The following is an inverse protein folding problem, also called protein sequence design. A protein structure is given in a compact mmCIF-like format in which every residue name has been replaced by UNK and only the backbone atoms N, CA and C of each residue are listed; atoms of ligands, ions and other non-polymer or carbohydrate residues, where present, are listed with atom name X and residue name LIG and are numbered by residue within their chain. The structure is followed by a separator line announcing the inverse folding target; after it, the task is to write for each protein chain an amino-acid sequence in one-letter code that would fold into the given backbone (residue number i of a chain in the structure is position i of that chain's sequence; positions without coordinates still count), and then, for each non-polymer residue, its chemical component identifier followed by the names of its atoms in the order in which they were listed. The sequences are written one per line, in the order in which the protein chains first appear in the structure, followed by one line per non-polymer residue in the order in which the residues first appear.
data_IF_914849425999
#
_entry.id   IF_914849425999
#
_cell.length_a   1.000
_cell.length_b   1.000
_cell.length_c   1.000
_cell.angle_alpha   90.00
_cell.angle_beta   90.00
_cell.angle_gamma   90.00
#
_symmetry.space_group_name_H-M   'P 1'
#
loop_
_entity.id
_entity.type
_entity.pdbx_description
1 polymer ?
#
# COMPACT_ATOMS: atom_id res chain seq x y z
N UNK A 1 -10.91 2.44 -5.16
CA UNK A 1 -10.63 2.23 -5.99
C UNK A 1 -8.65 2.18 -5.75
N UNK A 2 -8.16 1.19 -5.05
CA UNK A 2 -6.98 1.24 -4.95
C UNK A 2 -6.17 0.85 -6.32
N UNK A 3 -5.51 1.88 -6.87
CA UNK A 3 -5.40 1.89 -8.44
C UNK A 3 -3.44 0.72 -7.72
N UNK A 4 -3.17 0.09 -8.37
CA UNK A 4 -1.72 -0.33 -7.98
C UNK A 4 -0.59 0.19 -9.04
N UNK A 5 0.31 0.74 -7.93
CA UNK A 5 1.18 1.46 -7.90
C UNK A 5 1.81 1.51 -9.25
N UNK A 6 2.28 0.00 -9.41
CA UNK A 6 2.90 -0.36 -10.50
C UNK A 6 1.75 -0.11 -12.03
N UNK A 7 0.34 0.11 -11.83
CA UNK A 7 -0.27 0.44 -13.40
C UNK A 7 0.14 2.25 -13.49
N UNK A 8 -0.14 2.80 -12.82
CA UNK A 8 0.14 3.99 -12.93
C UNK A 8 1.64 4.50 -13.51
N UNK A 9 2.41 3.54 -12.92
CA UNK A 9 3.83 3.68 -13.59
C UNK A 9 3.98 3.28 -14.86
N UNK A 10 2.85 2.20 -15.22
CA UNK A 10 3.31 1.69 -16.44
C UNK A 10 2.42 2.18 -17.25
N UNK A 11 1.06 3.29 -17.17
CA UNK A 11 -0.11 4.15 -18.03
C UNK A 11 0.80 5.30 -18.71
N UNK A 12 1.53 5.51 -17.75
CA UNK A 12 2.48 6.91 -17.35
C UNK A 12 3.82 6.56 -18.15
N UNK A 13 4.36 5.37 -18.90
CA UNK A 13 5.33 5.35 -19.20
C UNK A 13 5.82 5.97 -20.61
N UNK A 14 4.66 6.33 -21.41
CA UNK A 14 5.29 6.63 -22.91
C UNK A 14 5.70 8.31 -22.69
N UNK A 15 4.86 8.82 -21.55
CA UNK A 15 5.21 10.34 -21.31
C UNK A 15 6.67 10.32 -20.58
N UNK A 16 7.21 9.77 -19.99
CA UNK A 16 8.62 9.78 -19.33
C UNK A 16 9.69 9.96 -20.19
N UNK A 17 10.67 11.29 -19.72
CA UNK A 17 11.44 11.98 -20.08
C UNK A 17 12.56 11.15 -19.76
N UNK A 18 13.75 10.97 -20.21
CA UNK A 18 15.12 10.04 -20.10
C UNK A 18 15.47 9.87 -18.57
N UNK A 19 15.26 10.78 -17.79
CA UNK A 19 15.65 10.37 -16.70
C UNK A 19 14.65 9.67 -15.92
N UNK A 20 13.36 10.27 -15.96
CA UNK A 20 12.30 9.54 -15.38
C UNK A 20 11.99 8.06 -16.05
N UNK A 21 12.35 7.87 -16.91
CA UNK A 21 12.32 6.19 -17.88
C UNK A 21 13.34 5.01 -16.80
N UNK A 22 14.46 6.10 -16.21
CA UNK A 22 15.35 5.04 -15.66
C UNK A 22 14.61 5.00 -13.92
N UNK A 23 14.08 5.89 -13.48
CA UNK A 23 13.45 5.61 -12.29
C UNK A 23 12.55 4.56 -12.20
N UNK A 24 11.82 5.13 -13.86
CA UNK A 24 10.47 4.02 -13.21
C UNK A 24 11.29 2.83 -13.65
N UNK A 25 12.32 2.29 -14.08
CA UNK A 25 12.86 1.04 -14.32
C UNK A 25 13.48 0.59 -13.54
N UNK A 26 14.56 1.17 -12.58
CA UNK A 26 14.59 1.44 -11.15
C UNK A 26 13.57 0.33 -10.15
N UNK A 27 12.51 1.44 -10.08
CA UNK A 27 11.44 0.89 -9.30
C UNK A 27 11.14 -0.22 -9.80
N UNK A 28 10.48 -0.46 -11.20
CA UNK A 28 10.29 -1.95 -11.39
C UNK A 28 10.98 -3.22 -11.35
N UNK A 29 12.38 -3.00 -11.36
CA UNK A 29 12.80 -4.08 -10.75
C UNK A 29 13.94 -4.05 -9.75
N UNK A 30 13.25 -3.11 -8.67
CA UNK A 30 14.25 -3.28 -7.34
C UNK A 30 13.11 -2.07 -6.44
N UNK A 31 11.92 -2.43 -6.52
CA UNK A 31 10.68 -1.84 -5.86
C UNK A 31 10.84 -1.85 -4.24
N UNK A 32 10.99 -2.83 -3.72
CA UNK A 32 11.72 -3.34 -2.59
C UNK A 32 12.41 -2.76 -1.68
N UNK A 33 13.43 -2.56 -2.76
CA UNK A 33 14.80 -1.53 -2.68
C UNK A 33 14.13 0.17 -2.49
N UNK A 34 13.92 0.52 -3.19
CA UNK A 34 13.23 1.92 -3.57
C UNK A 34 12.19 2.50 -2.69
N UNK A 35 11.49 1.75 -2.30
CA UNK A 35 10.39 1.97 -1.54
C UNK A 35 10.99 2.52 0.07
N UNK A 36 12.68 2.14 0.23
CA UNK A 36 12.78 2.77 1.13
C UNK A 36 14.16 3.68 1.36
N UNK A 37 14.44 3.98 -0.13
CA UNK A 37 15.07 5.04 -0.39
C UNK A 37 14.82 6.60 -0.06
N UNK A 38 15.84 7.70 0.22
CA UNK A 38 15.58 8.84 0.01
C UNK A 38 15.22 9.50 -1.42
N UNK A 39 15.03 10.43 -1.91
CA UNK A 39 14.84 11.20 -3.20
C UNK A 39 16.36 11.26 -3.25
N UNK A 40 16.96 11.54 -2.71
CA UNK A 40 18.33 12.28 -2.76
C UNK A 40 19.08 10.16 -3.45
N UNK A 41 18.83 9.52 -2.66
CA UNK A 41 19.54 8.33 -2.57
C UNK A 41 19.51 7.73 -3.70
N UNK A 42 17.61 7.46 -4.17
CA UNK A 42 17.41 7.27 -5.40
C UNK A 42 17.88 7.92 -6.35
N UNK A 43 17.40 9.10 -6.71
CA UNK A 43 18.25 10.00 -7.57
C UNK A 43 20.19 9.53 -7.93
N UNK A 44 20.65 9.63 -7.19
CA UNK A 44 22.18 8.89 -7.05
C UNK A 44 22.30 7.69 -8.01
N UNK A 45 21.12 6.48 -7.43
CA UNK A 45 21.32 5.38 -7.51
C UNK A 45 21.53 5.39 -9.16
N UNK A 46 20.33 6.03 -9.97
CA UNK A 46 19.87 6.06 -11.22
C UNK A 46 20.42 7.42 -12.26
N UNK A 47 21.27 7.66 -11.49
CA UNK A 47 21.86 9.43 -11.78
C UNK A 47 20.90 10.07 -12.29
N UNK A 48 20.59 11.02 -12.01
CA UNK A 48 19.53 11.86 -11.82
C UNK A 48 19.62 12.98 -10.62
N UNK A 49 19.26 13.88 -10.51
CA UNK A 49 18.95 14.98 -9.67
C UNK A 49 17.83 14.35 -8.57
N UNK A 50 17.90 14.43 -7.31
CA UNK A 50 16.86 14.42 -6.12
C UNK A 50 15.42 15.02 -6.68
N UNK A 51 15.80 16.70 -7.27
CA UNK A 51 14.63 17.07 -7.90
C UNK A 51 13.95 16.78 -9.35
N UNK A 52 14.28 15.88 -9.58
CA UNK A 52 14.10 14.79 -11.02
C UNK A 52 13.43 13.66 -10.50
N UNK A 53 13.87 13.24 -9.05
CA UNK A 53 12.93 11.90 -8.47
C UNK A 53 11.39 12.94 -7.77
N UNK A 54 11.29 14.03 -6.99
CA UNK A 54 10.16 14.83 -6.57
C UNK A 54 9.63 14.95 -7.39
N UNK A 55 9.93 15.71 -8.67
CA UNK A 55 8.88 16.13 -10.25
C UNK A 55 8.50 14.87 -10.96
N UNK A 56 9.49 13.34 -10.51
CA UNK A 56 8.78 12.27 -11.05
C UNK A 56 7.42 11.63 -10.40
N UNK A 57 7.41 12.17 -8.90
CA UNK A 57 6.41 11.19 -7.98
C UNK A 57 4.95 12.68 -8.06
N UNK A 58 5.55 13.95 -8.43
CA UNK A 58 4.00 14.58 -9.27
C UNK A 58 4.08 14.23 -10.03
N UNK A 59 4.42 14.04 -11.47
CA UNK A 59 3.96 13.66 -12.36
C UNK A 59 2.91 12.56 -12.31
N UNK A 60 3.22 11.62 -11.60
CA UNK A 60 2.94 10.20 -10.99
C UNK A 60 1.36 10.55 -10.20
N UNK A 61 1.26 11.92 -10.23
CA UNK A 61 0.07 12.33 -9.77
C UNK A 61 -0.01 12.56 -7.69
N UNK A 62 1.35 11.69 -7.41
CA UNK A 62 1.65 12.40 -5.76
C UNK A 62 1.96 13.42 -5.52
N UNK A 63 1.20 14.30 -4.30
CA UNK A 63 1.93 15.55 -3.99
C UNK A 63 3.08 15.58 -3.25
N UNK A 64 3.89 14.57 -3.66
CA UNK A 64 5.86 14.77 -3.62
C UNK A 64 6.16 13.57 -3.53
N UNK A 65 7.76 12.98 -3.27
CA UNK A 65 8.41 11.82 -3.02
C UNK A 65 7.53 11.08 -1.73
N UNK A 66 7.69 11.96 -0.89
CA UNK A 66 7.12 10.91 0.67
C UNK A 66 5.70 10.31 0.40
N UNK A 67 4.76 10.98 -0.10
CA UNK A 67 3.52 10.21 -0.69
C UNK A 67 3.61 9.09 -1.96
N UNK A 68 4.92 9.28 -2.56
CA UNK A 68 4.70 8.46 -3.69
C UNK A 68 5.56 6.97 -2.91
N UNK A 69 6.87 7.47 -1.87
CA UNK A 69 7.30 6.40 -1.00
C UNK A 69 6.37 5.82 -0.22
N UNK A 70 5.56 5.97 0.07
CA UNK A 70 4.25 5.63 1.00
C UNK A 70 3.68 3.92 0.34
N UNK A 71 3.21 5.35 -0.97
CA UNK A 71 2.30 4.43 -1.99
C UNK A 71 3.51 2.75 -2.42
N UNK A 72 4.53 2.96 -2.34
CA UNK A 72 5.23 1.71 -2.72
C UNK A 72 5.70 1.23 -1.46
N UNK A 73 5.80 1.54 -0.18
CA UNK A 73 6.09 1.28 0.64
C UNK A 73 5.04 -0.22 1.06
N UNK A 74 3.81 0.43 1.01
CA UNK A 74 2.40 -0.28 0.97
C UNK A 74 2.38 -1.43 -0.04
N UNK A 75 2.82 -1.18 -1.20
CA UNK A 75 2.61 -2.67 -1.98
C UNK A 75 3.53 -3.46 -1.59
N UNK A 76 4.83 -3.14 -1.04
CA UNK A 76 6.25 -3.82 -0.95
C UNK A 76 5.07 -4.75 0.50
N UNK A 77 4.86 -3.98 1.41
CA UNK A 77 3.77 -4.75 2.76
C UNK A 77 2.87 -5.94 2.04
N UNK A 78 2.08 -5.58 0.99
CA UNK A 78 1.13 -6.09 0.74
C UNK A 78 1.50 -7.37 -0.28
N UNK A 79 2.49 -7.14 -1.14
CA UNK A 79 3.42 -8.92 -1.43
C UNK A 79 3.97 -9.86 -0.32
N UNK A 80 4.47 -9.08 0.54
CA UNK A 80 5.38 -9.82 1.88
C UNK A 80 4.23 -10.91 2.56
N UNK A 81 4.99 -12.27 2.40
CA UNK A 81 4.20 -12.82 3.87
C UNK A 81 4.15 -12.34 4.46
N UNK A 82 3.35 -12.63 5.60
CA UNK A 82 2.89 -13.06 7.19
C UNK A 82 4.10 -12.76 7.84
N UNK A 83 5.58 -13.59 7.64
CA UNK A 83 6.93 -13.99 8.25
C UNK A 83 7.58 -12.61 7.48
N UNK A 84 7.65 -12.69 6.51
CA UNK A 84 8.40 -11.46 5.99
C UNK A 84 8.43 -10.09 6.63
N UNK A 85 6.45 -9.92 7.07
CA UNK A 85 6.06 -8.75 7.16
C UNK A 85 6.87 -8.21 8.89
N UNK A 86 7.13 -9.69 9.45
CA UNK A 86 7.23 -9.55 10.89
C UNK A 86 8.94 -9.58 10.42
N UNK A 87 9.86 -9.84 9.97
CA UNK A 87 11.13 -9.79 9.84
C UNK A 87 11.60 -8.04 9.30
N UNK A 88 10.56 -7.52 8.33
CA UNK A 88 10.93 -6.07 7.73
C UNK A 88 10.39 -5.05 9.24
N UNK A 89 9.46 -5.72 10.01
CA UNK A 89 9.45 -5.27 10.96
C UNK A 89 10.51 -4.92 11.89
N UNK A 90 10.85 -6.44 12.66
CA UNK A 90 12.11 -6.38 13.23
C UNK A 90 13.36 -6.17 13.10
N UNK A 91 13.84 -6.00 11.96
CA UNK A 91 14.69 -4.96 11.18
C UNK A 91 15.00 -3.48 11.51
N UNK A 92 13.55 -2.54 11.70
CA UNK A 92 13.31 -1.12 11.78
C UNK A 92 13.55 -0.88 12.98
N UNK A 93 12.62 -1.71 13.92
CA UNK A 93 12.59 -1.29 15.31
C UNK A 93 13.21 -1.22 16.19
N UNK A 94 14.10 -2.47 16.21
CA UNK A 94 15.16 -2.72 17.46
C UNK A 94 14.45 -3.30 18.77
N UNK A 95 15.09 -2.59 19.86
CA UNK A 95 14.31 -2.46 20.88
C UNK A 95 12.97 -2.50 21.13
N UNK A 96 12.32 -1.41 20.57
CA UNK A 96 11.15 -1.19 20.41
C UNK A 96 9.72 -2.20 20.65
N UNK A 97 9.20 -1.89 22.00
CA UNK A 97 8.08 -2.62 22.25
C UNK A 97 6.97 -2.96 21.29
N UNK A 98 6.99 -4.41 20.52
CA UNK A 98 6.16 -4.72 18.99
C UNK A 98 5.15 -4.63 19.88
N UNK A 99 4.20 -4.97 21.10
CA UNK A 99 3.19 -5.00 21.50
C UNK A 99 2.42 -3.66 21.46
N UNK A 100 3.36 -2.38 21.44
CA UNK A 100 2.75 -1.16 21.48
C UNK A 100 2.61 -0.88 20.23
N UNK A 101 3.09 -1.09 19.49
CA UNK A 101 3.37 -0.55 18.02
C UNK A 101 2.06 -1.15 17.26
N UNK A 102 2.14 -2.92 17.37
CA UNK A 102 0.68 -3.23 16.90
C UNK A 102 -0.35 -2.56 17.54
N UNK A 103 -0.51 -2.37 18.62
CA UNK A 103 -1.93 -1.44 18.95
C UNK A 103 -2.25 -0.37 18.57
N UNK A 104 -0.99 0.62 18.80
CA UNK A 104 -1.54 1.67 17.72
C UNK A 104 -1.91 1.89 16.56
N UNK A 105 -0.80 0.79 16.00
CA UNK A 105 -1.16 0.46 14.31
C UNK A 105 -2.53 0.03 14.22
N UNK A 106 -3.03 -0.37 14.97
CA UNK A 106 -4.44 -1.57 15.10
C UNK A 106 -5.33 0.05 15.40
N UNK A 107 -5.60 0.75 16.21
CA UNK A 107 -6.01 1.80 16.63
C UNK A 107 -6.15 2.97 15.61
N UNK A 108 -4.85 3.10 14.76
CA UNK A 108 -4.99 4.11 13.86
C UNK A 108 -6.05 3.51 12.76
N UNK A 109 -5.62 2.24 11.99
CA UNK A 109 -6.95 1.36 11.43
C UNK A 109 -8.06 1.91 11.34
N UNK A 110 -8.79 1.57 12.57
CA UNK A 110 -10.37 1.47 13.02
C UNK A 110 -10.48 3.24 13.34
N UNK A 111 -9.65 4.07 13.90
CA UNK A 111 -9.97 5.50 13.47
C UNK A 111 -10.08 6.20 12.06
N UNK A 112 -9.24 5.55 10.99
CA UNK A 112 -9.72 5.50 9.73
C UNK A 112 -10.46 5.37 9.02
N UNK A 113 -10.67 4.34 9.35
CA UNK A 113 -12.21 3.26 9.11
C UNK A 113 -13.64 3.88 9.57
N UNK A 114 -13.41 4.05 10.67
CA UNK A 114 -14.70 5.16 11.84
C UNK A 114 -14.54 6.62 10.67
N UNK A 115 -13.90 6.85 9.87
CA UNK A 115 -13.46 8.68 9.26
C UNK A 115 -14.06 8.78 8.10
N UNK A 116 -13.79 7.08 7.63
CA UNK A 116 -14.12 6.86 6.26
C UNK A 116 -14.99 6.03 5.82
N UNK A 117 -15.83 5.88 6.11
CA UNK A 117 -16.72 4.65 6.41
C UNK A 117 -17.73 5.43 5.68
N UNK A 118 -18.36 5.15 4.07
CA UNK A 118 -19.38 5.51 3.71
C UNK A 118 -20.73 4.87 4.64
N UNK A 119 -21.33 5.56 5.60
CA UNK A 119 -22.64 4.78 6.11
C UNK A 119 -23.88 4.56 5.60
N UNK A 120 -24.02 5.58 4.48
CA UNK A 120 -24.98 4.90 3.51
C UNK A 120 -24.93 3.30 2.44
N UNK A 121 -23.60 3.49 2.10
CA UNK A 121 -22.92 2.41 1.36
C UNK A 121 -23.20 1.11 2.05
N UNK A 122 -22.71 1.14 3.41
CA UNK A 122 -22.96 0.76 4.56
C UNK A 122 -24.29 -0.29 4.64
N UNK A 123 -25.18 0.56 5.27
CA UNK A 123 -26.55 0.07 5.00
C UNK A 123 -26.79 -0.52 4.16
N UNK A 124 -26.55 -0.18 2.91
CA UNK A 124 -27.37 -0.68 1.69
C UNK A 124 -26.76 -2.03 1.81
N UNK A 125 -26.02 -2.31 1.86
CA UNK A 125 -25.02 -3.74 1.77
C UNK A 125 -25.57 -4.33 2.98
N UNK A 126 -25.49 -3.81 4.22
CA UNK A 126 -26.39 -4.41 5.07
C UNK A 126 -27.60 -5.33 4.91
N UNK A 127 -28.88 -4.22 4.28
CA UNK A 127 -29.79 -4.63 3.90
C UNK A 127 -29.84 -5.63 2.77
N UNK A 128 -28.95 -5.35 1.78
CA UNK A 128 -28.78 -6.20 0.44
C UNK A 128 -28.22 -7.81 1.16
N UNK A 129 -27.61 -7.76 1.96
CA UNK A 129 -27.73 -9.84 2.98
C UNK A 129 -28.91 -9.87 3.38
N UNK A 130 -29.58 -9.02 4.24
CA UNK A 130 -30.80 -9.60 5.14
C UNK A 130 -31.49 -9.45 4.34
N UNK A 131 -32.08 -8.86 2.76
CA UNK A 131 -32.93 -9.18 2.20
C UNK A 131 -32.58 -10.69 0.91
N UNK A 132 -31.59 -10.74 0.95
CA UNK A 132 -30.68 -11.95 -0.07
C UNK A 132 -31.88 -13.20 0.57
N UNK A 133 -32.10 -13.77 -0.35
CA UNK A 133 -32.65 -15.45 -0.62
C UNK A 133 -31.88 -16.03 0.24
N UNK A 134 -30.20 -16.10 -0.35
CA UNK A 134 -28.92 -16.92 -0.24
C UNK A 134 -28.11 -16.02 -0.47
N UNK A 135 -27.41 -16.39 0.84
CA UNK A 135 -26.12 -15.50 0.88
C UNK A 135 -24.65 -16.32 0.44
N UNK A 136 -23.62 -16.43 -0.30
CA UNK A 136 -22.51 -16.83 -0.32
C UNK A 136 -21.33 -15.76 0.43
N UNK A 137 -20.60 -16.68 0.93
CA UNK A 137 -19.39 -15.96 1.33
C UNK A 137 -17.99 -16.62 1.16
N UNK A 138 -17.30 -16.20 0.37
CA UNK A 138 -16.39 -16.75 0.00
C UNK A 138 -14.97 -16.39 0.48
N UNK A 139 -14.06 -16.88 1.20
CA UNK A 139 -13.17 -16.74 1.98
C UNK A 139 -11.76 -17.54 1.65
N UNK A 140 -10.98 -17.37 1.31
CA UNK A 140 -9.44 -18.38 1.20
C UNK A 140 -8.38 -17.83 1.66
N UNK A 141 -7.46 -18.68 2.16
CA UNK A 141 -6.33 -19.05 2.58
C UNK A 141 -6.67 -17.98 3.68
N UNK A 142 -5.74 -17.01 4.48
CA UNK A 142 -5.66 -16.52 5.45
C UNK A 142 -7.08 -15.17 5.53
N UNK A 143 -8.57 -14.91 4.42
CA UNK A 143 -9.40 -14.53 4.88
C UNK A 143 -10.39 -15.78 5.17
N UNK A 144 -9.96 -16.84 5.54
CA UNK A 144 -10.72 -17.85 5.64
C UNK A 144 -11.53 -17.99 6.99
N UNK A 145 -10.67 -17.53 7.87
CA UNK A 145 -11.16 -17.47 8.98
C UNK A 145 -12.42 -15.85 9.42
N UNK A 146 -12.28 -14.97 9.09
CA UNK A 146 -13.14 -14.13 8.54
C UNK A 146 -14.43 -14.57 8.14
N UNK A 147 -14.27 -15.42 6.72
CA UNK A 147 -15.42 -15.80 6.35
C UNK A 147 -16.12 -16.68 6.92
N UNK A 148 -15.62 -17.91 7.94
CA UNK A 148 -15.97 -18.68 8.73
C UNK A 148 -17.05 -17.92 9.83
N UNK A 149 -16.31 -16.90 10.65
CA UNK A 149 -17.04 -15.62 11.02
C UNK A 149 -18.28 -15.07 11.25
N UNK A 150 -18.27 -14.76 9.80
CA UNK A 150 -19.48 -13.99 9.31
C UNK A 150 -20.52 -15.22 8.89
N UNK A 151 -20.04 -16.05 8.36
CA UNK A 151 -20.99 -17.13 8.51
C UNK A 151 -21.62 -17.85 9.45
N UNK A 152 -21.06 -17.27 10.78
CA UNK A 152 -21.53 -17.72 12.10
C UNK A 152 -22.64 -17.42 12.39
N UNK A 153 -22.57 -15.99 12.03
CA UNK A 153 -23.84 -15.06 12.66
C UNK A 153 -25.09 -14.82 11.36
#
# INVERSE_FOLDING_TARGET
MSYDFLTILQEKEPTFSKGQKRIARYITEAYDKAAFMTANRLGKTVGVSESTVVRFAVDLGFDGYPSMQKAMREMVLNRLTSVQRIEVANNRFGDQDVVSMVLHSDMEKLRQTSETIDRETFRNAVDAILKGKRVYILGVRSVAPLANFLGHY
#
